data_IF_147818959037
#
_entry.id   IF_147818959037
#
_cell.length_a   1.000
_cell.length_b   1.000
_cell.length_c   1.000
_cell.angle_alpha   90.00
_cell.angle_beta   90.00
_cell.angle_gamma   90.00
#
_symmetry.space_group_name_H-M   'P 1'
#
loop_
_entity.id
_entity.type
_entity.pdbx_description
1 polymer ?
#
# COMPACT_ATOMS: atom_id res chain seq x y z
N UNK A 1 -15.31 7.07 8.87
CA UNK A 1 -14.00 6.72 9.50
C UNK A 1 -12.98 6.45 8.32
N UNK A 2 -11.72 6.89 8.58
CA UNK A 2 -10.69 6.51 7.36
C UNK A 2 -9.31 6.28 8.57
N UNK A 3 -8.44 5.89 8.02
CA UNK A 3 -7.06 5.13 8.12
C UNK A 3 -5.52 5.23 7.54
N UNK A 4 -5.20 5.86 8.71
CA UNK A 4 -3.59 6.17 7.79
C UNK A 4 -2.73 4.88 8.90
N UNK A 5 -1.70 4.45 7.66
CA UNK A 5 -0.68 4.02 8.56
C UNK A 5 0.89 4.11 7.43
N UNK A 6 1.99 4.13 8.27
CA UNK A 6 3.26 4.27 7.96
C UNK A 6 4.15 3.27 9.14
N UNK A 7 5.21 2.68 8.69
CA UNK A 7 6.16 1.82 9.62
C UNK A 7 7.48 2.29 8.76
N UNK A 8 8.41 1.91 9.22
CA UNK A 8 9.92 1.48 8.47
C UNK A 8 10.32 0.03 8.20
N UNK A 9 9.28 -0.51 8.10
CA UNK A 9 9.87 -1.96 7.24
C UNK A 9 10.24 -1.90 5.59
N UNK A 10 9.67 -0.78 5.09
CA UNK A 10 10.26 -0.53 3.51
C UNK A 10 10.87 0.47 3.17
N UNK A 11 11.34 1.69 2.39
CA UNK A 11 11.84 2.65 2.30
C UNK A 11 11.12 3.40 2.10
N UNK A 12 10.14 2.67 1.38
CA UNK A 12 8.12 3.35 1.11
C UNK A 12 7.46 4.03 2.25
N UNK A 13 7.67 3.35 3.51
CA UNK A 13 7.72 3.12 5.15
C UNK A 13 6.08 2.91 4.78
N UNK A 14 6.24 1.30 4.11
CA UNK A 14 5.12 0.47 4.52
C UNK A 14 5.23 -0.64 4.63
N UNK A 15 4.05 -1.60 5.48
CA UNK A 15 4.04 -2.71 5.75
C UNK A 15 4.52 -3.33 4.36
N UNK A 16 6.02 -4.58 4.89
CA UNK A 16 6.62 -5.25 4.06
C UNK A 16 5.53 -6.10 3.34
N UNK A 17 4.93 -7.14 3.89
CA UNK A 17 3.99 -7.62 2.85
C UNK A 17 3.32 -7.48 1.30
N UNK A 18 2.34 -6.44 1.57
CA UNK A 18 1.71 -5.34 0.80
C UNK A 18 2.41 -5.04 -0.48
N UNK A 19 3.76 -4.34 0.04
CA UNK A 19 4.45 -3.42 -0.87
C UNK A 19 5.22 -4.61 -1.55
N UNK A 20 5.47 -5.92 -1.06
CA UNK A 20 6.43 -6.83 -2.60
C UNK A 20 5.17 -7.35 -3.01
N UNK A 21 3.45 -8.11 -2.24
CA UNK A 21 2.86 -7.87 -3.73
C UNK A 21 2.12 -7.39 -4.48
N UNK A 22 2.23 -5.63 -3.79
CA UNK A 22 2.06 -4.85 -5.34
C UNK A 22 3.32 -4.68 -6.71
N UNK A 23 4.70 -4.90 -5.61
CA UNK A 23 5.76 -5.03 -6.71
C UNK A 23 5.55 -5.82 -7.54
N UNK A 24 5.42 -7.77 -6.89
CA UNK A 24 5.00 -8.48 -7.99
C UNK A 24 4.13 -8.48 -9.07
N UNK A 25 2.99 -7.93 -8.53
CA UNK A 25 1.60 -8.02 -9.61
C UNK A 25 1.99 -6.60 -10.24
N UNK A 26 2.99 -5.80 -9.75
CA UNK A 26 3.19 -4.67 -11.01
C UNK A 26 4.08 -5.50 -12.24
N UNK A 27 5.53 -6.14 -11.22
CA UNK A 27 6.26 -6.65 -12.26
C UNK A 27 5.64 -7.76 -13.41
N UNK A 28 4.57 -8.64 -12.82
CA UNK A 28 3.88 -9.52 -13.63
C UNK A 28 3.00 -8.59 -14.98
N UNK A 29 2.90 -7.54 -14.94
CA UNK A 29 2.07 -6.90 -16.11
C UNK A 29 3.02 -6.26 -17.10
N UNK A 30 4.05 -5.55 -16.34
CA UNK A 30 5.36 -5.25 -16.80
C UNK A 30 5.88 -6.20 -18.12
N UNK A 31 6.38 -7.23 -17.35
CA UNK A 31 6.96 -8.48 -18.38
C UNK A 31 6.26 -8.81 -19.24
N UNK A 32 4.42 -9.25 -19.04
CA UNK A 32 3.34 -9.37 -20.13
C UNK A 32 3.76 -8.27 -21.70
N UNK A 33 3.35 -6.78 -20.47
CA UNK A 33 3.08 -5.89 -21.26
C UNK A 33 4.47 -5.48 -22.45
N UNK A 34 6.18 -5.76 -21.55
CA UNK A 34 6.42 -5.83 -22.59
C UNK A 34 7.35 -6.83 -23.50
N UNK A 35 6.26 -8.32 -23.48
CA UNK A 35 6.30 -9.60 -24.41
C UNK A 35 7.62 -10.33 -23.89
N UNK A 36 8.01 -10.25 -22.51
CA UNK A 36 9.62 -10.98 -22.48
C UNK A 36 8.52 -12.41 -21.92
N UNK A 37 7.67 -12.60 -21.22
CA UNK A 37 6.54 -14.01 -21.05
C UNK A 37 4.86 -13.70 -21.74
N UNK A 38 5.63 -14.05 -23.31
CA UNK A 38 4.33 -13.47 -24.31
C UNK A 38 2.70 -14.27 -24.46
N UNK A 39 3.14 -15.29 -23.50
CA UNK A 39 2.00 -16.60 -23.20
C UNK A 39 1.24 -15.62 -22.02
N UNK A 40 1.83 -14.88 -21.41
CA UNK A 40 1.04 -13.81 -20.13
C UNK A 40 -0.26 -13.74 -20.92
N UNK A 41 -1.20 -13.46 -19.90
CA UNK A 41 -2.43 -12.83 -20.40
C UNK A 41 -3.00 -11.56 -18.83
N UNK A 42 -4.24 -10.60 -19.26
CA UNK A 42 -3.75 -10.09 -17.78
C UNK A 42 -4.39 -9.67 -16.64
N UNK A 43 -5.17 -11.28 -16.55
CA UNK A 43 -5.19 -11.27 -15.26
C UNK A 43 -4.43 -12.05 -14.19
N UNK A 44 -4.35 -11.45 -12.90
CA UNK A 44 -2.86 -12.24 -12.22
C UNK A 44 -3.10 -11.66 -10.47
N UNK A 45 -2.76 -12.34 -9.48
CA UNK A 45 -2.86 -12.46 -8.32
C UNK A 45 -2.04 -12.70 -7.43
N UNK A 46 -0.91 -12.11 -6.61
CA UNK A 46 0.41 -12.33 -5.73
C UNK A 46 -0.33 -12.43 -4.60
N UNK A 47 0.79 -12.96 -3.76
CA UNK A 47 0.59 -13.17 -2.11
C UNK A 47 1.57 -13.34 -1.70
N UNK A 48 1.88 -12.77 -0.58
CA UNK A 48 3.14 -12.66 -0.21
C UNK A 48 3.03 -13.21 1.42
N UNK A 49 3.52 -14.54 2.03
CA UNK A 49 3.62 -14.73 3.27
C UNK A 49 4.82 -14.16 4.17
N UNK A 50 5.24 -13.31 5.12
CA UNK A 50 6.63 -12.84 5.87
C UNK A 50 6.09 -13.31 6.81
N UNK A 51 7.80 -14.05 7.77
CA UNK A 51 7.62 -14.04 8.75
C UNK A 51 8.06 -12.84 9.78
N UNK A 52 7.65 -12.73 11.22
CA UNK A 52 8.20 -11.77 11.47
C UNK A 52 8.88 -11.86 12.88
N UNK A 53 9.84 -10.89 13.76
CA UNK A 53 10.22 -11.57 14.87
C UNK A 53 10.45 -10.02 15.45
N UNK A 54 9.45 -9.44 16.88
CA UNK A 54 9.62 -8.62 17.22
C UNK A 54 8.91 -7.63 16.45
N UNK A 55 8.06 -8.00 15.44
CA UNK A 55 7.02 -7.23 14.41
C UNK A 55 8.31 -6.85 13.60
N UNK A 56 8.96 -7.18 13.43
CA UNK A 56 10.37 -6.93 12.15
C UNK A 56 9.98 -8.07 11.27
N UNK A 57 10.17 -7.83 9.78
CA UNK A 57 10.39 -8.85 8.86
C UNK A 57 11.50 -9.43 9.22
N UNK A 58 11.63 -10.31 9.21
CA UNK A 58 13.13 -11.45 9.23
C UNK A 58 13.53 -12.29 7.78
N UNK A 59 12.02 -12.81 6.88
CA UNK A 59 12.19 -13.46 5.47
C UNK A 59 10.55 -13.59 5.08
N UNK A 60 11.16 -13.89 4.11
CA UNK A 60 9.80 -14.22 3.27
C UNK A 60 10.21 -15.93 3.14
N UNK A 61 8.73 -16.28 3.73
CA UNK A 61 8.15 -17.56 3.81
C UNK A 61 7.57 -18.05 2.56
N UNK A 62 6.49 -17.81 1.97
CA UNK A 62 6.26 -18.23 1.00
C UNK A 62 5.84 -17.29 -0.42
N UNK A 63 6.15 -17.07 -1.46
CA UNK A 63 5.60 -16.09 -2.57
C UNK A 63 4.34 -17.10 -3.28
N UNK A 64 3.26 -16.79 -3.54
CA UNK A 64 1.87 -17.16 -4.54
C UNK A 64 1.95 -16.29 -5.52
N UNK A 65 1.96 -17.04 -6.78
CA UNK A 65 1.73 -15.76 -8.25
C UNK A 65 0.71 -16.68 -9.13
N UNK A 66 -0.80 -16.44 -9.05
CA UNK A 66 -1.34 -16.96 -9.66
C UNK A 66 -1.69 -15.99 -10.74
N UNK A 67 -1.17 -16.43 -12.34
CA UNK A 67 -1.74 -15.35 -13.67
C UNK A 67 -2.03 -16.35 -14.45
N UNK A 68 -3.04 -15.54 -15.21
CA UNK A 68 -3.31 -16.16 -16.62
C UNK A 68 -2.20 -16.12 -17.29
N UNK A 69 -2.68 -17.09 -18.76
CA UNK A 69 -1.82 -17.33 -19.57
C UNK A 69 -2.85 -18.16 -20.82
N UNK A 70 -1.81 -18.12 -21.57
CA UNK A 70 -2.06 -18.86 -23.01
C UNK A 70 -2.46 -20.70 -22.74
N UNK A 71 -3.17 -21.63 -23.40
CA UNK A 71 -3.72 -22.37 -23.45
C UNK A 71 -2.19 -23.45 -23.96
N UNK A 72 -1.99 -24.54 -23.40
CA UNK A 72 -0.55 -25.64 -23.75
C UNK A 72 0.45 -25.36 -23.20
N UNK A 73 0.73 -23.63 -21.95
CA UNK A 73 1.69 -23.50 -21.53
C UNK A 73 1.97 -24.47 -19.96
N UNK A 74 2.91 -25.58 -19.85
CA UNK A 74 3.32 -25.74 -18.54
C UNK A 74 3.52 -25.02 -17.18
N UNK A 75 2.93 -25.74 -16.08
CA UNK A 75 3.20 -24.38 -14.87
C UNK A 75 4.69 -24.73 -14.52
N UNK A 76 4.88 -26.48 -14.25
CA UNK A 76 6.25 -26.28 -13.32
C UNK A 76 7.26 -26.34 -14.12
N UNK A 77 7.62 -26.72 -15.45
CA UNK A 77 8.62 -26.18 -16.58
C UNK A 77 8.89 -25.44 -17.19
N UNK A 78 7.66 -24.14 -17.34
CA UNK A 78 8.35 -23.30 -17.92
C UNK A 78 7.47 -22.19 -17.41
N UNK A 79 6.50 -22.00 -16.56
CA UNK A 79 6.22 -20.76 -16.04
C UNK A 79 6.69 -20.62 -14.57
N UNK A 80 6.59 -21.45 -13.79
CA UNK A 80 7.55 -21.42 -12.63
C UNK A 80 9.01 -21.08 -12.63
N UNK A 81 10.09 -21.52 -13.64
CA UNK A 81 11.47 -21.25 -13.78
C UNK A 81 11.06 -19.63 -14.45
N UNK A 82 10.34 -19.13 -15.19
CA UNK A 82 10.07 -17.95 -16.00
C UNK A 82 9.49 -16.50 -14.81
N UNK A 83 8.70 -17.18 -13.58
CA UNK A 83 8.53 -16.15 -12.80
C UNK A 83 9.41 -16.37 -12.05
N UNK A 84 10.00 -16.84 -11.51
CA UNK A 84 11.29 -16.58 -10.75
C UNK A 84 12.42 -15.76 -11.34
N UNK A 85 12.86 -16.22 -12.36
CA UNK A 85 14.12 -15.41 -13.07
C UNK A 85 13.39 -14.00 -13.76
N UNK A 86 12.40 -13.69 -14.14
CA UNK A 86 11.79 -12.63 -14.61
C UNK A 86 10.73 -11.85 -13.51
N UNK A 87 10.31 -12.55 -12.74
CA UNK A 87 9.44 -11.44 -11.80
C UNK A 87 9.93 -11.73 -10.49
N UNK A 88 10.23 -12.67 -9.45
CA UNK A 88 10.66 -12.87 -8.18
C UNK A 88 11.72 -12.46 -7.61
N UNK A 89 12.73 -12.76 -8.24
CA UNK A 89 14.53 -12.74 -8.37
C UNK A 89 14.67 -10.74 -8.64
N UNK A 90 14.15 -10.07 -9.48
CA UNK A 90 14.33 -8.57 -9.67
C UNK A 90 13.50 -7.78 -8.69
N UNK A 91 12.47 -8.36 -7.69
CA UNK A 91 11.43 -7.98 -7.30
C UNK A 91 11.98 -7.84 -5.63
N UNK A 92 12.31 -8.83 -5.45
CA UNK A 92 12.67 -9.26 -4.15
C UNK A 92 14.38 -8.64 -3.47
N UNK A 93 14.18 -8.05 -1.88
CA UNK A 93 15.30 -8.08 -1.31
C UNK A 93 16.30 -9.43 -1.26
N UNK A 94 17.47 -9.59 -1.58
CA UNK A 94 18.56 -10.50 -1.18
C UNK A 94 18.21 -11.09 0.00
N UNK A 95 18.36 -10.12 0.94
CA UNK A 95 18.47 -10.72 2.28
C UNK A 95 17.00 -10.89 2.74
N UNK A 96 15.80 -11.24 2.33
CA UNK A 96 14.83 -11.71 2.78
C UNK A 96 14.52 -13.03 1.82
N UNK A 97 15.01 -13.71 1.08
CA UNK A 97 15.07 -14.70 0.25
C UNK A 97 16.09 -15.81 0.76
N UNK A 98 15.65 -17.08 1.51
CA UNK A 98 16.50 -18.43 1.71
C UNK A 98 16.12 -19.34 0.86
N UNK A 99 16.95 -20.67 1.37
CA UNK A 99 16.48 -21.61 0.48
C UNK A 99 15.01 -22.76 0.75
N UNK A 100 14.67 -21.95 1.83
CA UNK A 100 13.39 -22.14 2.50
C UNK A 100 12.36 -21.59 1.83
N UNK A 101 12.39 -20.66 0.93
CA UNK A 101 11.28 -20.22 0.26
C UNK A 101 10.54 -21.20 -0.49
N UNK A 102 9.02 -21.00 -0.26
CA UNK A 102 8.30 -21.50 -0.81
C UNK A 102 7.78 -20.87 -2.20
N UNK A 103 7.70 -21.21 -3.26
CA UNK A 103 7.20 -21.08 -4.53
C UNK A 103 5.90 -21.24 -5.18
N UNK A 104 4.84 -20.74 -5.30
CA UNK A 104 3.42 -21.33 -5.53
C UNK A 104 3.09 -20.91 -6.79
N UNK A 105 3.38 -21.28 -7.89
CA UNK A 105 2.67 -20.75 -9.54
C UNK A 105 1.52 -21.76 -9.36
N UNK A 106 0.69 -21.02 -10.02
CA UNK A 106 -0.87 -21.61 -10.65
C UNK A 106 -0.84 -22.63 -9.80
N UNK A 107 -0.96 -22.88 -8.08
CA UNK A 107 -1.43 -24.05 -7.38
C UNK A 107 -2.50 -25.09 -8.09
N UNK A 108 -3.45 -24.09 -8.36
CA UNK A 108 -4.95 -25.02 -8.75
C UNK A 108 -4.61 -25.81 -10.05
N UNK A 109 -3.66 -25.71 -11.13
CA UNK A 109 -3.79 -26.13 -12.60
C UNK A 109 -3.25 -24.44 -13.81
N UNK A 110 -3.90 -24.82 -14.26
CA UNK A 110 -4.40 -24.01 -15.47
C UNK A 110 -5.17 -22.97 -15.33
N UNK A 111 -4.70 -21.74 -15.63
CA UNK A 111 -5.44 -20.63 -15.73
C UNK A 111 -5.34 -19.73 -16.99
N UNK A 112 -6.72 -20.03 -17.70
CA UNK A 112 -6.62 -20.05 -19.32
C UNK A 112 -7.68 -18.90 -19.01
N UNK A 113 -9.08 -18.93 -18.67
CA UNK A 113 -10.24 -18.26 -18.89
C UNK A 113 -9.63 -17.54 -17.12
N UNK A 114 -9.93 -16.00 -17.30
CA UNK A 114 -9.86 -14.94 -16.49
C UNK A 114 -10.68 -13.45 -16.72
N UNK A 115 -10.51 -12.75 -15.81
CA UNK A 115 -10.98 -11.26 -16.19
C UNK A 115 -12.55 -11.39 -16.12
N UNK A 116 -13.19 -10.57 -16.64
CA UNK A 116 -14.52 -10.42 -16.40
C UNK A 116 -15.50 -11.53 -17.43
N UNK A 117 -14.88 -12.00 -17.44
CA UNK A 117 -15.91 -13.70 -18.58
C UNK A 117 -15.42 -14.76 -17.42
N UNK A 118 -14.48 -14.82 -16.16
CA UNK A 118 -14.60 -15.48 -14.89
C UNK A 118 -15.14 -14.98 -14.12
N UNK A 119 -14.72 -13.95 -13.78
CA UNK A 119 -15.43 -13.29 -12.11
C UNK A 119 -16.45 -12.05 -12.90
N UNK A 120 -17.21 -11.64 -12.04
CA UNK A 120 -17.94 -10.08 -12.37
C UNK A 120 -16.73 -9.21 -10.95
N UNK A 121 -16.61 -8.44 -11.96
CA UNK A 121 -15.64 -7.36 -11.10
C UNK A 121 -16.93 -6.34 -10.80
N UNK A 122 -16.34 -5.23 -9.30
CA UNK A 122 -17.18 -4.09 -9.09
C UNK A 122 -15.89 -3.06 -8.50
N UNK A 123 -16.00 -1.93 -8.81
CA UNK A 123 -15.51 -0.65 -7.80
C UNK A 123 -15.53 -1.25 -6.48
N UNK A 124 -14.67 -0.77 -5.21
CA UNK A 124 -14.35 -0.83 -4.25
C UNK A 124 -14.57 -2.01 -3.45
N UNK A 125 -14.23 -3.13 -4.24
CA UNK A 125 -14.12 -4.44 -3.46
C UNK A 125 -12.41 -4.99 -3.48
N UNK A 126 -12.05 -3.87 -3.69
CA UNK A 126 -10.40 -4.53 -3.41
C UNK A 126 -9.53 -3.10 -2.18
N UNK A 127 -10.43 -3.11 -1.28
CA UNK A 127 -9.83 -1.68 -0.57
C UNK A 127 -8.62 -2.14 0.87
N UNK A 128 -9.04 -3.35 0.86
CA UNK A 128 -7.12 -3.61 1.57
C UNK A 128 -5.86 -4.07 0.73
N UNK A 129 -6.19 -4.45 -0.70
CA UNK A 129 -5.44 -4.50 -1.60
C UNK A 129 -4.84 -2.72 -2.28
N UNK A 130 -6.07 -2.10 -2.22
CA UNK A 130 -5.42 -0.42 -2.05
C UNK A 130 -5.13 0.34 -0.82
N UNK A 131 -5.02 -0.31 0.34
CA UNK A 131 -4.37 0.26 1.27
C UNK A 131 -3.06 -0.48 2.09
N UNK A 132 -3.45 -1.23 2.82
CA UNK A 132 -2.02 -1.45 3.83
C UNK A 132 -2.01 -2.96 3.45
N UNK A 133 -3.14 -4.00 2.80
CA UNK A 133 -3.13 -5.08 3.22
C UNK A 133 -3.47 -6.39 4.36
N UNK A 134 -4.01 -5.35 5.17
CA UNK A 134 -4.64 -5.69 6.18
C UNK A 134 -3.25 -5.18 7.88
N UNK A 135 -2.42 -4.94 7.49
CA UNK A 135 -1.66 -4.48 8.50
C UNK A 135 -2.06 -3.34 9.63
N UNK A 136 -2.96 -2.63 8.72
CA UNK A 136 -3.74 -1.25 9.37
C UNK A 136 -5.44 -1.67 9.40
N UNK A 137 -5.93 -1.00 10.54
CA UNK A 137 -7.48 -0.79 10.12
C UNK A 137 -7.99 -0.16 9.23
N UNK A 138 -9.27 -0.09 8.56
CA UNK A 138 -9.46 0.04 7.25
C UNK A 138 -11.34 0.73 7.68
N UNK A 139 -11.58 1.81 7.74
CA UNK A 139 -12.47 2.41 7.65
C UNK A 139 -13.84 2.15 6.55
N UNK A 140 -13.84 1.06 6.08
CA UNK A 140 -14.97 0.77 5.00
C UNK A 140 -15.04 1.46 3.78
N UNK A 141 -14.81 2.73 3.60
CA UNK A 141 -15.12 3.36 2.28
C UNK A 141 -13.94 3.04 1.11
N UNK A 142 -14.63 2.90 -0.27
CA UNK A 142 -13.78 2.61 -1.16
C UNK A 142 -13.30 4.25 -2.23
N UNK A 143 -12.22 3.59 -2.79
CA UNK A 143 -11.58 5.39 -3.41
C UNK A 143 -12.08 5.56 -4.51
N UNK A 144 -11.79 4.44 -5.15
CA UNK A 144 -12.31 4.54 -7.37
C UNK A 144 -13.64 5.37 -7.66
N UNK A 145 -13.72 6.22 -8.19
CA UNK A 145 -14.89 6.98 -8.89
C UNK A 145 -15.77 7.76 -7.64
N UNK A 146 -14.38 8.81 -6.52
CA UNK A 146 -14.88 9.32 -5.82
C UNK A 146 -13.95 10.47 -6.34
N UNK A 147 -14.71 11.88 -6.36
CA UNK A 147 -13.90 12.81 -6.21
C UNK A 147 -13.55 13.45 -4.91
N UNK A 148 -12.35 14.22 -4.81
CA UNK A 148 -11.40 14.61 -3.35
C UNK A 148 -12.88 15.59 -2.19
N UNK A 149 -13.63 15.95 -2.42
CA UNK A 149 -14.74 16.10 -1.75
C UNK A 149 -15.04 15.08 -0.89
N UNK A 150 -14.75 13.58 -0.88
CA UNK A 150 -15.59 12.51 -0.51
C UNK A 150 -14.44 11.82 0.63
N UNK A 151 -14.52 12.23 1.74
CA UNK A 151 -13.85 11.94 2.84
C UNK A 151 -12.96 10.86 2.96
N UNK A 152 -14.04 9.72 2.25
CA UNK A 152 -13.52 8.31 2.12
C UNK A 152 -11.81 8.15 1.13
N UNK A 153 -11.63 9.11 0.06
CA UNK A 153 -10.51 9.43 -0.22
C UNK A 153 -9.79 10.21 0.18
N UNK A 154 -9.97 11.23 -0.13
CA UNK A 154 -9.55 12.50 0.62
C UNK A 154 -8.89 11.97 1.99
N UNK A 155 -9.81 11.96 3.05
CA UNK A 155 -9.43 11.66 4.44
C UNK A 155 -8.53 10.42 4.81
N UNK A 156 -8.88 9.62 4.04
CA UNK A 156 -7.35 8.09 4.28
C UNK A 156 -6.42 8.50 3.25
N UNK A 157 -6.29 9.74 2.52
CA UNK A 157 -5.10 10.05 1.91
C UNK A 157 -4.32 11.26 3.18
N UNK A 158 -4.91 11.91 3.56
CA UNK A 158 -4.58 12.81 5.22
C UNK A 158 -4.26 12.39 5.74
N UNK A 159 -4.65 11.07 6.13
CA UNK A 159 -4.77 10.18 7.47
C UNK A 159 -2.74 9.33 6.94
N UNK A 160 -3.08 8.65 5.87
CA UNK A 160 -1.75 8.21 5.01
C UNK A 160 -0.49 9.48 5.08
N UNK A 161 -0.85 10.64 4.49
CA UNK A 161 0.30 11.67 4.87
C UNK A 161 0.86 11.88 5.87
N UNK A 162 -0.13 12.07 7.10
CA UNK A 162 -0.02 12.22 8.36
C UNK A 162 0.91 11.34 8.96
N UNK A 163 0.63 9.76 8.53
CA UNK A 163 1.07 8.76 9.46
C UNK A 163 3.03 8.53 8.80
N UNK A 164 2.96 8.62 7.10
CA UNK A 164 3.90 9.03 7.08
C UNK A 164 5.01 10.01 7.02
N UNK A 165 4.90 10.89 7.84
CA UNK A 165 5.24 12.17 7.92
C UNK A 165 5.77 11.76 9.36
N UNK A 166 5.07 11.18 10.43
CA UNK A 166 5.54 11.10 11.76
C UNK A 166 6.44 10.09 11.95
N UNK A 167 6.00 8.95 10.89
CA UNK A 167 7.61 8.36 11.22
C UNK A 167 8.91 8.47 10.21
N UNK A 168 8.58 9.19 9.03
CA UNK A 168 9.52 10.00 8.11
C UNK A 168 10.65 10.74 9.53
N UNK A 169 9.53 11.68 10.04
CA UNK A 169 10.22 13.07 11.18
C UNK A 169 11.33 11.61 12.27
N UNK A 170 10.77 10.56 12.42
CA UNK A 170 11.66 9.87 13.30
C UNK A 170 10.33 10.07 14.96
N UNK A 171 9.74 10.62 14.72
CA UNK A 171 8.93 10.28 15.92
C UNK A 171 8.09 8.84 16.44
N UNK A 172 8.05 7.87 15.52
CA UNK A 172 7.82 6.73 15.99
C UNK A 172 8.08 5.74 14.82
N UNK A 173 8.60 4.18 15.17
CA UNK A 173 8.37 3.49 13.68
C UNK A 173 7.74 3.08 13.60
N UNK A 174 6.47 3.32 14.37
CA UNK A 174 5.07 2.89 13.66
C UNK A 174 4.03 3.60 13.85
N UNK A 175 3.59 4.33 12.77
CA UNK A 175 2.00 4.98 13.22
C UNK A 175 1.08 4.29 12.35
N UNK A 176 -0.19 4.13 12.96
CA UNK A 176 -1.66 4.47 12.61
C UNK A 176 -2.48 5.82 13.12
N UNK A 177 -3.06 6.43 12.32
CA UNK A 177 -3.78 7.57 12.98
C UNK A 177 -5.46 7.27 12.25
N UNK A 178 -6.54 7.47 12.88
CA UNK A 178 -7.96 7.38 12.57
C UNK A 178 -7.89 9.00 12.69
N UNK A 179 -9.22 8.80 11.68
CA UNK A 179 -10.27 10.13 11.11
C UNK A 179 -11.64 9.97 11.22
N UNK A 180 -12.25 10.49 12.08
CA UNK A 180 -13.56 10.70 11.73
C UNK A 180 -14.33 11.51 11.56
N UNK A 181 -15.35 11.81 10.47
CA UNK A 181 -16.09 12.99 10.23
C UNK A 181 -17.80 12.61 10.82
N UNK A 182 -18.27 13.80 11.27
CA UNK A 182 -20.23 13.78 10.82
C UNK A 182 -20.26 14.41 9.77
N UNK A 183 -21.20 14.49 8.92
CA UNK A 183 -21.44 14.36 7.62
C UNK A 183 -22.04 16.33 7.92
N UNK A 184 -21.50 17.26 6.99
CA UNK A 184 -21.88 18.23 7.32
C UNK A 184 -21.00 18.94 7.91
N UNK A 185 -20.38 17.99 8.90
CA UNK A 185 -19.11 19.33 9.85
C UNK A 185 -17.84 19.06 9.38
N UNK A 186 -16.85 20.27 9.41
CA UNK A 186 -16.02 20.79 8.44
C UNK A 186 -14.27 19.95 9.44
N UNK A 187 -14.71 20.20 10.80
CA UNK A 187 -13.75 19.44 11.51
C UNK A 187 -14.01 18.40 11.96
N UNK A 188 -12.83 17.57 11.70
CA UNK A 188 -12.88 16.08 12.41
C UNK A 188 -13.76 15.81 13.62
N UNK A 189 -14.78 14.90 14.09
CA UNK A 189 -15.25 14.66 15.32
C UNK A 189 -14.12 13.49 16.34
N UNK A 190 -13.19 13.06 15.21
CA UNK A 190 -12.22 12.02 16.49
C UNK A 190 -10.88 12.29 15.39
N UNK A 191 -9.65 12.21 15.61
CA UNK A 191 -8.22 12.16 14.97
C UNK A 191 -7.73 11.18 16.45
N UNK A 192 -7.24 10.00 16.24
CA UNK A 192 -6.65 9.14 17.09
C UNK A 192 -5.29 8.76 17.05
N UNK A 193 -4.33 8.31 17.66
CA UNK A 193 -2.93 8.31 16.83
C UNK A 193 -2.55 6.77 17.66
N UNK A 194 -2.04 5.61 16.92
CA UNK A 194 -1.06 5.00 17.64
C UNK A 194 0.22 4.65 17.18
N UNK A 195 1.12 4.69 18.01
CA UNK A 195 2.27 4.51 18.03
C UNK A 195 2.88 2.72 17.92
N UNK A 196 2.01 2.04 18.82
CA UNK A 196 2.28 0.87 19.20
C UNK A 196 3.71 0.63 19.85
N UNK A 197 3.42 1.41 21.19
CA UNK A 197 4.38 1.91 21.67
C UNK A 197 6.07 1.85 21.05
N UNK A 198 5.86 2.47 20.01
CA UNK A 198 7.59 2.58 19.12
C UNK A 198 7.89 4.15 19.28
N UNK A 199 7.02 5.05 20.02
CA UNK A 199 7.40 6.47 19.95
C UNK A 199 8.65 6.80 20.66
N UNK A 200 8.81 7.96 20.36
CA UNK A 200 10.61 8.29 20.48
C UNK A 200 10.87 9.96 21.30
N UNK A 201 9.25 10.19 21.78
CA UNK A 201 9.01 11.07 21.99
C UNK A 201 7.26 10.98 22.69
N UNK A 202 7.12 11.84 23.96
CA UNK A 202 5.84 11.63 24.02
C UNK A 202 4.58 11.90 23.29
N UNK A 203 3.73 10.96 23.75
CA UNK A 203 2.34 10.37 22.83
C UNK A 203 1.95 11.79 22.41
N UNK A 204 1.78 12.38 23.84
CA UNK A 204 0.44 13.75 23.50
C UNK A 204 1.56 14.81 23.25
N UNK A 205 2.86 15.08 22.81
CA UNK A 205 3.50 15.82 21.96
C UNK A 205 3.09 15.55 20.48
N UNK A 206 3.40 14.36 20.14
CA UNK A 206 2.79 13.64 18.52
C UNK A 206 1.64 14.59 18.10
N UNK A 207 0.51 14.16 19.13
CA UNK A 207 -0.93 14.44 19.00
C UNK A 207 -0.78 15.98 18.80
N UNK A 208 -0.31 16.77 19.44
CA UNK A 208 -0.15 18.07 19.24
C UNK A 208 0.41 18.58 18.19
N UNK A 209 1.55 18.03 17.88
CA UNK A 209 2.16 18.28 16.45
C UNK A 209 1.08 18.14 15.50
N UNK A 210 0.47 17.07 15.71
CA UNK A 210 -0.44 16.57 14.52
C UNK A 210 -1.54 17.78 14.56
N UNK A 211 -1.93 18.20 15.34
CA UNK A 211 -2.91 19.36 15.34
C UNK A 211 -2.32 20.55 14.95
N UNK A 212 -1.64 20.67 15.34
CA UNK A 212 -0.86 22.16 14.92
C UNK A 212 -0.27 22.31 13.54
N UNK A 213 -0.05 21.24 12.77
CA UNK A 213 0.66 20.87 11.33
C UNK A 213 -0.18 20.41 9.99
N UNK A 214 -0.97 20.10 10.65
CA UNK A 214 -2.18 18.96 9.59
C UNK A 214 -3.48 20.21 10.31
N UNK A 215 -3.95 20.61 9.19
CA UNK A 215 -5.55 21.04 8.98
C UNK A 215 -6.09 19.94 8.30
N UNK A 216 -7.03 19.14 8.77
CA UNK A 216 -7.86 18.37 8.81
C UNK A 216 -9.16 18.43 7.89
N UNK A 217 -9.19 19.60 7.62
CA UNK A 217 -10.90 19.32 7.26
C UNK A 217 -11.03 19.59 6.12
N UNK A 218 -11.93 18.64 5.41
CA UNK A 218 -12.00 18.50 3.86
C UNK A 218 -11.38 19.22 2.73
N UNK A 219 -11.33 20.75 2.60
CA UNK A 219 -11.01 21.91 1.83
C UNK A 219 -9.91 22.38 2.01
N UNK A 220 -9.36 21.85 3.24
CA UNK A 220 -7.84 22.09 3.37
C UNK A 220 -6.99 21.17 2.93
N UNK A 221 -7.55 19.89 3.18
CA UNK A 221 -6.91 18.49 2.47
C UNK A 221 -7.16 18.69 1.19
N UNK A 222 -8.35 19.21 0.42
CA UNK A 222 -7.87 19.54 -1.03
C UNK A 222 -6.83 20.17 -1.58
N UNK A 223 -6.98 21.17 -0.71
CA UNK A 223 -5.79 22.68 -0.77
C UNK A 223 -4.45 21.81 -0.53
N UNK A 224 -3.92 21.76 0.24
CA UNK A 224 -2.35 21.43 0.92
C UNK A 224 -2.18 20.25 -0.19
N UNK A 225 -3.35 18.87 -0.36
CA UNK A 225 -2.34 17.66 -1.41
C UNK A 225 -2.97 17.92 -2.56
N UNK A 226 -3.59 19.10 -2.99
CA UNK A 226 -4.09 19.82 -4.34
C UNK A 226 -4.50 18.65 -5.23
N UNK A 227 -5.46 17.92 -5.13
CA UNK A 227 -6.43 16.83 -5.25
C UNK A 227 -6.92 17.36 -6.13
N UNK A 228 -7.33 18.67 -6.58
CA UNK A 228 -8.15 18.72 -7.72
C UNK A 228 -7.62 19.02 -9.39
N UNK A 229 -7.28 17.81 -9.69
CA UNK A 229 -6.35 17.41 -10.46
C UNK A 229 -6.57 16.04 -11.43
N UNK A 230 -6.72 15.87 -12.29
CA UNK A 230 -7.03 14.25 -13.03
C UNK A 230 -5.66 13.60 -12.86
N UNK A 231 -5.51 12.96 -11.66
CA UNK A 231 -4.33 12.10 -11.27
C UNK A 231 -4.85 10.59 -10.68
N UNK A 232 -6.01 10.38 -10.44
CA UNK A 232 -6.47 9.22 -9.95
C UNK A 232 -5.94 8.05 -10.83
N UNK A 233 -6.21 7.92 -11.73
CA UNK A 233 -6.51 6.83 -12.39
C UNK A 233 -5.14 5.83 -12.25
N UNK A 234 -4.11 6.01 -12.08
CA UNK A 234 -3.20 5.56 -11.79
C UNK A 234 -2.89 4.56 -10.37
N UNK A 235 -3.85 5.33 -9.23
CA UNK A 235 -3.86 4.79 -8.10
C UNK A 235 -5.23 3.16 -7.97
N UNK A 236 -5.49 3.27 -9.37
CA UNK A 236 -6.98 2.49 -9.11
C UNK A 236 -6.14 0.99 -9.68
N UNK A 237 -4.44 0.62 -9.63
CA UNK A 237 -3.58 -0.35 -9.42
C UNK A 237 -2.96 -0.19 -9.25
N UNK A 238 -2.32 -1.62 -8.27
CA UNK A 238 -0.95 -1.25 -7.62
C UNK A 238 -1.19 -0.76 -6.04
N UNK A 239 -1.93 -0.55 -5.59
CA UNK A 239 -2.02 0.30 -4.49
C UNK A 239 -2.26 2.08 -4.43
N UNK A 240 -2.89 2.72 -3.52
CA UNK A 240 -2.84 3.55 -3.24
C UNK A 240 -1.57 4.92 -2.91
N UNK A 241 -0.84 3.47 -1.85
CA UNK A 241 0.43 4.28 -1.39
C UNK A 241 1.12 3.91 -1.49
N UNK A 242 2.15 4.04 -1.03
CA UNK A 242 3.67 3.30 -0.87
C UNK A 242 4.77 3.51 -2.42
N UNK A 243 4.16 4.33 -2.90
CA UNK A 243 4.45 4.63 -4.37
C UNK A 243 4.86 6.45 -4.85
N UNK A 244 6.57 6.27 -5.21
CA UNK A 244 6.80 7.53 -5.68
C UNK A 244 6.56 7.69 -7.03
N UNK A 245 5.55 8.51 -6.80
CA UNK A 245 4.76 9.45 -8.19
C UNK A 245 4.93 10.69 -7.70
N UNK A 246 4.86 11.78 -8.78
CA UNK A 246 5.16 13.80 -8.18
C UNK A 246 3.62 13.81 -8.35
N UNK A 247 2.63 13.11 -8.51
CA UNK A 247 1.33 13.18 -8.39
C UNK A 247 0.17 13.26 -6.91
N UNK A 248 1.36 11.53 -6.66
CA UNK A 248 0.75 11.30 -4.95
C UNK A 248 1.05 12.38 -3.95
N UNK A 249 0.94 13.50 -3.82
CA UNK A 249 1.04 14.38 -2.59
C UNK A 249 0.62 13.73 -1.40
N UNK A 250 0.30 12.88 -1.10
CA UNK A 250 0.14 12.47 0.16
C UNK A 250 1.30 11.54 0.66
N UNK A 251 2.29 10.87 -0.61
CA UNK A 251 3.52 10.42 -0.07
C UNK A 251 4.42 11.09 -0.09
N UNK A 252 4.22 12.13 0.30
CA UNK A 252 5.32 13.04 0.57
C UNK A 252 5.92 13.31 2.37
N UNK A 253 7.18 13.56 2.40
CA UNK A 253 7.49 13.85 3.44
C UNK A 253 8.06 15.32 3.77
N UNK A 254 7.19 16.23 3.59
CA UNK A 254 7.69 17.48 3.49
C UNK A 254 7.38 18.31 5.15
N UNK A 255 6.96 17.49 5.61
CA UNK A 255 6.38 17.83 7.25
C UNK A 255 7.47 17.38 7.94
N UNK A 256 7.98 16.23 7.31
CA UNK A 256 8.59 15.04 8.44
C UNK A 256 9.80 16.34 9.68
N UNK A 257 10.83 16.87 8.63
CA UNK A 257 11.51 18.15 9.35
C UNK A 257 11.17 19.02 10.26
N UNK A 258 9.88 19.69 10.08
CA UNK A 258 9.49 20.61 10.48
C UNK A 258 9.05 20.17 11.85
N UNK A 259 7.89 18.52 12.16
CA UNK A 259 7.79 17.85 12.98
C UNK A 259 8.83 17.37 13.91
N UNK A 260 10.06 17.17 13.21
CA UNK A 260 11.13 16.94 14.12
C UNK A 260 11.84 17.54 14.86
N UNK A 261 12.06 18.85 14.12
CA UNK A 261 12.51 19.82 14.84
C UNK A 261 11.83 20.84 16.33
N UNK A 262 9.98 20.52 15.89
CA UNK A 262 9.14 20.82 16.81
C UNK A 262 9.40 20.01 18.26
N UNK A 263 9.51 18.56 17.62
CA UNK A 263 9.69 17.26 18.74
C UNK A 263 11.09 17.06 19.58
N UNK A 264 11.96 18.22 19.08
CA UNK A 264 13.69 18.27 19.56
C UNK A 264 14.14 17.02 19.30
N UNK A 265 14.09 17.00 18.04
CA UNK A 265 15.06 15.25 17.55
C UNK A 265 15.99 16.09 16.43
#
# INVERSE_FOLDING_TARGET
MMFGYACTETPELMPMPIMLAHKLAHRLAEVRKAGILPYLRPDGKTLVTVEYEDSQPIRVDTILIAAQHRPGVEVDTIMRPDFFEHIIEPVMPEELIDRNLKILVNPTGKFEIGGPMGDTGLTGRKIIVDTYGGMARHGGGCFSGKDPTKVDRSGAYAARYVAKNIVAAGLADRCEIEIAYAIGVARPVSVMLNTFDTEKVDLGKIEKLVEEHFDLRPGAIIRDLKLRRPIYKKTAAYGHFGREDRDFTWERTDKAEVLRRAAGL
#
